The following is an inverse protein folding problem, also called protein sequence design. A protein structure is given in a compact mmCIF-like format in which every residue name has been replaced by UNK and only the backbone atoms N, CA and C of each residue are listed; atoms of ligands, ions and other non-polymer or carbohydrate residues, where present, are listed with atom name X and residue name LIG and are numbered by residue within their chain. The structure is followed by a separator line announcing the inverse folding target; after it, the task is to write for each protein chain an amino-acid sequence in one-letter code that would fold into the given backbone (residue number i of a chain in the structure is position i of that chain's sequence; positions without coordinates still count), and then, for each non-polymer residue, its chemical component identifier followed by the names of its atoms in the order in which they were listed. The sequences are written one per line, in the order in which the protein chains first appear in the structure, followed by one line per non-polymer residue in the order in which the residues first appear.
data_IF_557426286195
#
_entry.id   IF_557426286195
#
_cell.length_a   1.000
_cell.length_b   1.000
_cell.length_c   1.000
_cell.angle_alpha   90.00
_cell.angle_beta   90.00
_cell.angle_gamma   90.00
#
_symmetry.space_group_name_H-M   'P 1'
#
loop_
_entity.id
_entity.type
_entity.pdbx_description
1 polymer ?
#
# COMPACT_ATOMS: atom_id res chain seq x y z
N UNK A 1 31.18 -13.42 15.87
CA UNK A 1 30.72 -12.11 16.22
C UNK A 1 29.04 -11.73 16.45
N UNK A 2 28.86 -11.88 17.39
CA UNK A 2 27.53 -10.63 17.36
C UNK A 2 27.43 -9.68 17.69
N UNK A 3 26.99 -8.99 16.44
CA UNK A 3 26.84 -7.25 16.35
C UNK A 3 25.81 -7.15 16.28
N UNK A 4 25.67 -6.57 17.71
CA UNK A 4 24.23 -5.23 17.66
C UNK A 4 24.51 -4.42 16.18
N UNK A 5 23.32 -3.87 16.24
CA UNK A 5 22.77 -3.48 15.11
C UNK A 5 22.46 -3.87 13.43
N UNK A 6 21.35 -5.00 13.70
CA UNK A 6 20.47 -5.51 12.35
C UNK A 6 20.01 -4.55 11.78
N UNK A 7 21.01 -3.37 10.98
CA UNK A 7 20.00 -2.56 10.25
C UNK A 7 20.13 -2.49 8.96
N UNK A 8 19.47 -3.28 8.15
CA UNK A 8 19.37 -3.56 6.48
C UNK A 8 19.13 -2.37 5.79
N UNK A 9 20.34 -1.69 4.89
CA UNK A 9 20.18 -0.90 4.32
C UNK A 9 19.33 -1.42 3.25
N UNK A 10 18.05 -1.08 2.93
CA UNK A 10 17.11 -1.19 1.52
C UNK A 10 17.38 -0.01 0.86
N UNK A 11 17.21 0.01 -0.48
CA UNK A 11 17.15 0.54 -1.66
C UNK A 11 15.38 1.00 -1.09
N UNK A 12 15.19 2.57 -1.57
CA UNK A 12 13.71 2.97 -1.68
C UNK A 12 13.71 4.04 -2.53
N UNK A 13 12.88 4.29 -2.73
CA UNK A 13 11.99 5.39 -3.77
C UNK A 13 11.71 6.69 -2.94
N UNK A 14 11.41 7.57 -2.73
CA UNK A 14 10.73 8.55 -1.88
C UNK A 14 9.50 9.12 -3.36
N UNK A 15 8.20 9.52 -3.21
CA UNK A 15 7.70 10.16 -4.31
C UNK A 15 7.47 11.64 -3.80
N UNK A 16 7.21 11.98 -4.65
CA UNK A 16 7.26 13.66 -4.18
C UNK A 16 5.86 14.01 -4.48
N UNK A 17 5.27 14.83 -3.25
CA UNK A 17 4.45 15.77 -3.00
C UNK A 17 3.65 16.11 -3.98
N UNK A 18 2.44 15.84 -4.95
CA UNK A 18 1.87 16.34 -6.23
C UNK A 18 1.75 18.00 -5.55
N UNK A 19 1.26 18.61 -6.76
CA UNK A 19 1.26 20.31 -6.45
C UNK A 19 -0.19 20.42 -6.26
N UNK A 20 -0.80 19.50 -5.77
CA UNK A 20 -2.61 19.58 -5.57
C UNK A 20 -2.09 19.98 -3.82
N UNK A 21 -2.14 18.72 -3.47
CA UNK A 21 -1.15 18.92 -2.15
C UNK A 21 -0.48 19.77 -1.75
N UNK A 22 0.73 20.19 -1.90
CA UNK A 22 1.49 21.16 -1.63
C UNK A 22 0.68 22.62 -1.52
N UNK A 23 -0.39 22.57 -2.81
CA UNK A 23 -0.96 23.94 -2.44
C UNK A 23 -2.43 23.74 -1.21
N UNK A 24 -2.69 22.79 -1.20
CA UNK A 24 -3.69 22.70 -0.34
C UNK A 24 -3.43 22.19 1.23
N UNK A 25 -2.25 22.19 1.34
CA UNK A 25 -1.30 22.09 2.65
C UNK A 25 0.05 23.02 3.08
N UNK A 26 -0.44 24.43 2.48
CA UNK A 26 0.91 25.34 2.26
C UNK A 26 1.06 25.15 3.85
N UNK A 27 2.08 25.60 3.80
CA UNK A 27 3.06 25.70 5.29
C UNK A 27 3.51 24.70 6.57
N UNK A 28 2.41 23.10 5.94
CA UNK A 28 2.68 22.14 6.42
C UNK A 28 4.38 20.47 5.59
N UNK A 29 4.97 20.76 6.52
CA UNK A 29 5.67 19.94 5.98
C UNK A 29 5.52 18.24 5.66
N UNK A 30 5.54 17.03 4.81
CA UNK A 30 5.09 16.00 4.65
C UNK A 30 5.63 15.13 5.44
N UNK A 31 5.06 14.40 6.28
CA UNK A 31 5.68 13.31 6.68
C UNK A 31 6.03 11.87 5.84
N UNK A 32 6.90 11.60 5.56
CA UNK A 32 7.55 10.07 4.40
C UNK A 32 7.18 9.10 5.32
N UNK A 33 5.75 8.12 4.75
CA UNK A 33 5.54 6.87 5.16
C UNK A 33 5.91 6.13 4.74
N UNK A 34 6.66 4.61 5.01
CA UNK A 34 7.05 3.65 4.64
C UNK A 34 6.06 2.66 3.48
N UNK A 35 6.46 2.19 2.51
CA UNK A 35 5.57 0.95 1.72
C UNK A 35 5.68 0.27 1.28
N UNK A 36 6.06 -1.26 1.63
CA UNK A 36 6.06 -2.44 0.34
C UNK A 36 5.34 -1.60 -0.48
N UNK A 37 6.01 -1.85 -1.92
CA UNK A 37 5.40 -1.80 -3.24
C UNK A 37 5.47 -3.11 -3.93
N UNK A 38 4.24 -4.09 -4.19
CA UNK A 38 4.82 -5.23 -4.65
C UNK A 38 4.05 -4.81 -5.82
N UNK A 39 4.72 -4.72 -7.06
CA UNK A 39 4.24 -5.63 -8.39
C UNK A 39 3.62 -6.79 -8.64
N UNK A 40 2.17 -6.94 -8.25
CA UNK A 40 1.42 -8.38 -8.75
C UNK A 40 0.94 -8.67 -9.79
N UNK A 41 0.79 -9.48 -10.24
CA UNK A 41 -0.39 -10.27 -11.20
C UNK A 41 -1.21 -11.04 -10.46
N UNK A 42 -2.73 -10.87 -10.40
CA UNK A 42 -3.78 -11.83 -10.04
C UNK A 42 -4.40 -12.16 -10.63
N UNK A 43 -4.78 -13.42 -11.51
CA UNK A 43 -5.53 -14.26 -12.06
C UNK A 43 -6.47 -14.58 -11.46
N UNK A 44 -7.57 -14.74 -11.64
CA UNK A 44 -8.66 -15.74 -11.09
C UNK A 44 -8.78 -16.77 -11.74
N UNK A 45 -8.72 -17.85 -11.44
CA UNK A 45 -9.24 -19.13 -12.21
C UNK A 45 -10.58 -19.80 -11.72
N UNK A 46 -11.53 -19.48 -10.78
CA UNK A 46 -12.83 -19.38 -10.54
C UNK A 46 -12.89 -18.53 -9.42
N UNK A 47 -14.52 -18.12 -9.42
CA UNK A 47 -15.18 -17.27 -8.77
C UNK A 47 -17.09 -17.78 -8.85
N UNK A 48 -17.44 -18.06 -7.31
CA UNK A 48 -18.78 -18.00 -7.20
C UNK A 48 -18.89 -17.13 -5.92
N UNK A 49 -20.35 -16.22 -6.15
CA UNK A 49 -20.84 -15.89 -5.17
C UNK A 49 -22.34 -15.70 -5.36
N UNK A 50 -23.17 -15.66 -4.31
CA UNK A 50 -24.55 -16.15 -4.22
C UNK A 50 -24.85 -14.49 -3.45
N UNK A 51 -25.61 -13.77 -3.99
CA UNK A 51 -26.24 -12.50 -3.85
C UNK A 51 -26.20 -11.96 -4.98
N UNK A 52 -26.43 -10.78 -4.98
CA UNK A 52 -25.85 -9.35 -6.01
C UNK A 52 -24.40 -9.13 -5.67
N UNK A 53 -23.69 -9.44 -6.27
CA UNK A 53 -22.28 -8.71 -6.49
C UNK A 53 -21.91 -7.61 -7.15
N UNK A 54 -22.82 -7.21 -7.63
CA UNK A 54 -23.04 -5.82 -8.35
C UNK A 54 -22.39 -4.72 -6.93
N UNK A 55 -21.21 -4.55 -6.53
CA UNK A 55 -20.73 -3.52 -5.52
C UNK A 55 -20.19 -2.17 -5.64
N UNK A 56 -20.32 -1.89 -7.09
CA UNK A 56 -19.43 -0.22 -7.54
C UNK A 56 -17.96 -0.74 -7.20
N UNK A 57 -17.29 -1.62 -6.46
CA UNK A 57 -15.85 -1.33 -6.12
C UNK A 57 -15.13 -1.60 -7.44
N UNK A 58 -13.96 -1.33 -7.67
CA UNK A 58 -13.51 -1.41 -8.93
C UNK A 58 -12.62 -3.18 -8.31
N UNK A 59 -12.80 -3.89 -9.52
CA UNK A 59 -11.80 -4.96 -9.60
C UNK A 59 -10.43 -4.70 -9.54
N UNK A 60 -9.47 -5.40 -8.19
CA UNK A 60 -8.43 -4.83 -8.10
C UNK A 60 -7.36 -6.13 -8.43
N UNK A 61 -7.86 -7.25 -9.86
CA UNK A 61 -7.41 -8.13 -10.45
C UNK A 61 -6.42 -7.62 -11.55
N UNK A 62 -5.18 -8.47 -12.22
CA UNK A 62 -4.56 -8.52 -13.04
C UNK A 62 -2.96 -7.71 -12.52
N UNK A 63 -2.88 -7.05 -13.78
CA UNK A 63 -1.16 -6.07 -13.29
C UNK A 63 -1.49 -5.43 -12.26
N UNK A 64 -1.37 -5.02 -10.91
CA UNK A 64 -1.39 -4.44 -9.84
C UNK A 64 0.05 -4.05 -9.33
N UNK A 65 0.41 -2.45 -8.48
CA UNK A 65 1.18 -2.22 -7.87
C UNK A 65 0.13 -2.89 -6.34
N UNK A 66 0.14 -3.40 -5.40
CA UNK A 66 -0.28 -3.35 -3.58
C UNK A 66 1.11 -3.22 -2.91
N UNK A 67 0.22 -2.57 -2.56
CA UNK A 67 0.97 -1.52 -0.85
C UNK A 67 0.64 -1.82 0.64
N UNK A 68 2.09 -1.72 1.23
CA UNK A 68 1.96 -2.67 2.68
C UNK A 68 2.40 -1.30 3.58
N UNK A 69 1.81 -0.83 4.30
CA UNK A 69 2.31 -0.04 5.24
C UNK A 69 3.39 -0.76 6.12
N UNK A 70 4.28 -0.36 6.51
CA UNK A 70 5.81 -0.68 6.95
C UNK A 70 6.19 0.09 8.02
N UNK A 71 5.95 0.92 8.05
CA UNK A 71 5.85 2.29 9.03
C UNK A 71 5.65 1.27 10.74
N UNK A 72 5.47 2.49 11.56
CA UNK A 72 4.93 2.34 12.71
C UNK A 72 3.71 3.14 12.72
N UNK A 73 2.47 2.75 11.85
CA UNK A 73 1.14 3.01 11.50
C UNK A 73 0.35 1.74 12.18
N UNK A 74 -0.53 2.42 13.56
CA UNK A 74 -1.74 1.67 13.45
C UNK A 74 -2.25 1.03 12.51
N UNK A 75 -3.03 -0.44 12.47
CA UNK A 75 -3.15 -1.15 11.10
C UNK A 75 -4.73 -0.51 11.32
N UNK A 76 -5.87 0.01 11.92
CA UNK A 76 -6.76 1.20 11.59
C UNK A 76 -6.61 2.09 11.20
N UNK A 77 -5.56 2.83 10.95
CA UNK A 77 -5.16 4.25 10.10
C UNK A 77 -4.29 3.29 8.72
N UNK A 78 -3.44 2.49 8.57
CA UNK A 78 -3.13 1.86 7.48
C UNK A 78 -3.29 1.61 6.17
N UNK A 79 -4.54 0.61 7.04
CA UNK A 79 -5.10 -0.57 6.23
C UNK A 79 -5.89 0.16 5.01
N UNK A 80 -7.05 1.12 5.11
CA UNK A 80 -7.88 2.42 4.56
C UNK A 80 -6.93 2.81 3.24
N UNK A 81 -5.47 2.99 3.58
CA UNK A 81 -4.80 3.55 2.59
C UNK A 81 -4.10 2.31 1.84
N UNK A 82 -3.78 1.39 2.49
CA UNK A 82 -3.28 0.59 1.67
C UNK A 82 -4.22 0.01 0.37
N UNK A 83 -5.48 -0.10 1.45
CA UNK A 83 -6.41 -0.68 0.21
C UNK A 83 -6.92 0.90 -1.16
N UNK A 84 -6.83 1.65 -0.28
CA UNK A 84 -6.98 3.13 -1.11
C UNK A 84 -5.34 2.99 -2.44
N UNK A 85 -4.77 2.92 -1.97
CA UNK A 85 -3.29 3.11 -2.87
C UNK A 85 -3.45 1.79 -4.04
N UNK A 86 -3.77 1.16 -3.64
CA UNK A 86 -3.44 -0.53 -4.42
C UNK A 86 -4.90 -0.38 -5.21
N UNK A 87 -6.06 0.59 -5.16
CA UNK A 87 -7.17 0.30 -6.17
C UNK A 87 -6.69 1.88 -7.24
N UNK A 88 -6.64 3.11 -6.02
CA UNK A 88 -5.74 4.28 -7.04
C UNK A 88 -5.36 3.71 -8.21
N UNK A 89 -3.73 3.00 -7.55
CA UNK A 89 -2.64 2.74 -8.09
C UNK A 89 -2.40 4.20 -8.49
N UNK A 90 -1.59 5.09 -8.12
CA UNK A 90 -0.96 5.75 -8.52
C UNK A 90 0.01 6.32 -9.18
N UNK A 91 0.26 7.28 -10.28
CA UNK A 91 1.66 7.30 -10.42
C UNK A 91 2.21 8.65 -9.69
N UNK A 92 3.40 8.75 -9.50
CA UNK A 92 4.21 9.52 -8.81
C UNK A 92 5.78 10.04 -9.33
N UNK A 93 6.19 11.08 -9.40
CA UNK A 93 7.47 11.52 -9.96
C UNK A 93 8.26 10.85 -8.58
N UNK A 94 9.68 10.18 -8.53
CA UNK A 94 10.22 9.79 -7.78
C UNK A 94 11.29 11.57 -6.98
N UNK A 95 11.63 11.48 -6.16
CA UNK A 95 12.46 12.61 -5.67
C UNK A 95 13.50 12.18 -5.11
N UNK A 96 14.84 13.11 -5.03
CA UNK A 96 16.11 13.18 -4.43
C UNK A 96 16.11 12.51 -2.85
N UNK A 97 17.01 12.43 -2.12
CA UNK A 97 16.76 11.34 -1.12
C UNK A 97 15.97 12.43 0.33
N UNK A 98 14.78 11.62 1.04
CA UNK A 98 13.88 12.25 2.31
C UNK A 98 15.21 12.00 3.20
N UNK A 99 15.89 13.04 3.94
CA UNK A 99 16.74 12.83 4.77
C UNK A 99 15.44 12.37 6.21
N UNK A 100 14.28 13.07 6.40
CA UNK A 100 13.15 12.51 7.71
C UNK A 100 12.27 11.64 7.25
N UNK A 101 12.71 10.39 7.53
CA UNK A 101 11.70 9.43 6.80
C UNK A 101 11.68 8.78 8.11
N UNK A 102 10.49 7.80 8.61
CA UNK A 102 9.60 6.79 9.18
C UNK A 102 10.96 5.68 8.82
N UNK A 103 10.70 5.20 10.11
CA UNK A 103 11.58 3.66 9.84
C UNK A 103 10.80 2.78 9.53
N UNK A 104 11.55 1.30 8.61
CA UNK A 104 11.03 0.13 7.94
C UNK A 104 10.85 -0.48 9.60
N UNK A 105 9.62 -0.96 9.82
CA UNK A 105 9.28 -2.35 10.93
C UNK A 105 9.08 -3.25 10.15
N UNK A 106 8.33 -3.33 9.36
CA UNK A 106 7.67 -4.81 8.52
C UNK A 106 8.92 -5.08 7.57
N UNK A 107 9.97 -6.24 7.86
CA UNK A 107 10.60 -7.34 6.74
C UNK A 107 9.28 -7.33 5.16
N UNK A 108 10.14 -7.98 4.08
CA UNK A 108 9.76 -8.21 2.74
C UNK A 108 8.69 -9.12 2.70
N UNK A 109 9.22 -10.44 3.68
CA UNK A 109 8.79 -11.40 3.55
C UNK A 109 7.09 -11.21 4.29
N UNK A 110 7.27 -10.81 5.50
CA UNK A 110 5.83 -10.63 5.87
C UNK A 110 4.98 -9.41 5.21
N UNK A 111 5.62 -8.25 4.90
CA UNK A 111 5.05 -7.90 3.77
C UNK A 111 3.86 -7.99 2.59
N UNK A 112 5.17 -9.11 1.74
CA UNK A 112 3.90 -10.31 0.86
C UNK A 112 2.91 -10.97 1.17
N UNK A 113 3.40 -11.64 2.35
CA UNK A 113 1.85 -12.27 3.33
C UNK A 113 1.10 -11.40 3.30
N UNK A 114 1.03 -10.41 3.55
CA UNK A 114 0.85 -9.02 3.82
C UNK A 114 -0.42 -8.71 2.73
N UNK A 115 0.48 -8.46 1.55
CA UNK A 115 -0.42 -8.29 0.20
C UNK A 115 -1.31 -8.66 -0.31
N UNK A 116 -1.20 -10.30 -0.20
CA UNK A 116 -2.13 -10.92 -1.11
C UNK A 116 -3.22 -11.39 0.43
N UNK A 117 -3.36 -11.05 1.70
CA UNK A 117 -4.17 -11.31 2.47
C UNK A 117 -4.74 -9.90 2.34
N UNK A 118 -4.24 -8.57 1.84
CA UNK A 118 -5.24 -7.69 1.70
C UNK A 118 -6.06 -7.52 0.29
N UNK A 119 -5.83 -8.52 -0.66
CA UNK A 119 -6.35 -9.11 -1.93
C UNK A 119 -7.57 -9.48 -1.26
N UNK A 120 -7.29 -11.10 -0.82
CA UNK A 120 -8.58 -11.75 0.07
C UNK A 120 -9.22 -10.80 0.86
N UNK A 121 -8.85 -10.23 1.38
CA UNK A 121 -10.07 -9.07 2.45
C UNK A 121 -10.36 -8.36 1.46
N UNK A 122 -10.14 -7.56 0.64
CA UNK A 122 -10.60 -7.04 -0.51
C UNK A 122 -11.79 -7.64 -0.61
N UNK A 123 -11.45 -9.10 -1.88
CA UNK A 123 -12.17 -9.84 -1.52
C UNK A 123 -14.10 -10.08 -1.10
N UNK A 124 -13.67 -10.25 0.08
CA UNK A 124 -14.76 -10.60 1.08
C UNK A 124 -15.28 -9.69 1.75
N UNK A 125 -14.80 -8.25 1.18
CA UNK A 125 -15.83 -6.94 1.57
C UNK A 125 -16.87 -6.76 0.28
N UNK A 126 -16.60 -7.28 -0.87
CA UNK A 126 -17.91 -6.90 -1.53
C UNK A 126 -19.02 -7.67 -1.32
N UNK A 127 -20.51 -6.93 -1.42
CA UNK A 127 -21.30 -7.32 -1.20
C UNK A 127 -22.07 -8.94 -1.94
N UNK A 128 -22.60 -9.91 -1.30
CA UNK A 128 -22.92 -11.36 -1.77
C UNK A 128 -21.81 -12.32 -0.58
N UNK A 129 -22.30 -12.93 -0.87
CA UNK A 129 -21.61 -14.62 0.35
C UNK A 129 -20.77 -14.95 -0.91
N UNK A 130 -19.31 -14.66 -0.79
CA UNK A 130 -18.24 -15.58 -1.58
C UNK A 130 -18.16 -16.93 -1.27
N UNK A 131 -18.44 -17.36 -2.19
CA UNK A 131 -18.52 -19.34 -1.87
C UNK A 131 -17.28 -19.78 -2.09
N UNK A 132 -16.69 -19.41 -3.64
CA UNK A 132 -15.51 -20.27 -3.95
C UNK A 132 -14.63 -19.06 -4.76
N UNK A 133 -13.41 -18.82 -4.08
CA UNK A 133 -12.28 -17.73 -4.96
C UNK A 133 -10.67 -18.95 -4.91
N UNK A 134 -10.59 -19.21 -6.63
CA UNK A 134 -9.43 -19.57 -7.01
C UNK A 134 -9.01 -18.53 -7.21
N UNK A 135 -7.20 -18.69 -7.26
CA UNK A 135 -6.73 -17.49 -7.68
C UNK A 135 -5.14 -17.35 -7.46
N UNK A 136 -4.44 -17.12 -8.15
CA UNK A 136 -3.36 -16.79 -8.32
C UNK A 136 -2.67 -15.48 -7.85
N UNK A 137 -1.68 -15.28 -7.10
CA UNK A 137 -0.88 -14.22 -6.85
C UNK A 137 0.35 -14.19 -6.70
N UNK A 138 0.83 -13.66 -8.12
CA UNK A 138 2.12 -13.31 -8.82
C UNK A 138 2.95 -12.55 -8.50
N UNK A 139 3.74 -12.60 -7.45
CA UNK A 139 4.96 -10.75 -7.21
C UNK A 139 5.91 -10.97 -7.80
N UNK A 140 6.21 -10.01 -8.80
CA UNK A 140 7.14 -9.76 -9.96
C UNK A 140 8.09 -8.96 -9.29
N UNK A 141 7.73 -7.82 -8.65
CA UNK A 141 8.65 -7.10 -8.32
C UNK A 141 8.18 -6.78 -6.67
N UNK A 142 9.22 -6.13 -6.01
CA UNK A 142 9.36 -5.62 -4.70
C UNK A 142 10.19 -4.58 -4.15
N UNK A 143 9.82 -2.92 -3.56
CA UNK A 143 10.27 -1.75 -3.86
C UNK A 143 10.01 -1.08 -2.34
N UNK A 144 10.61 -0.51 -1.58
CA UNK A 144 10.28 0.40 -0.61
C UNK A 144 10.09 1.78 -1.34
N UNK A 145 8.70 1.81 -0.71
CA UNK A 145 8.72 3.32 -1.59
C UNK A 145 7.60 4.37 -0.24
N UNK A 146 8.70 5.34 0.11
CA UNK A 146 8.17 6.23 1.13
C UNK A 146 6.80 7.14 0.62
N UNK A 147 5.84 7.60 0.92
CA UNK A 147 4.88 8.10 0.47
C UNK A 147 4.19 9.44 1.53
N UNK A 148 4.60 10.49 0.91
CA UNK A 148 4.18 12.03 1.54
C UNK A 148 2.87 12.09 1.94
N UNK A 149 3.15 11.86 3.48
CA UNK A 149 1.27 12.19 3.98
C UNK A 149 1.78 13.16 4.98
N UNK A 150 0.44 14.63 4.75
CA UNK A 150 0.10 15.68 5.45
C UNK A 150 -1.05 15.09 7.14
N UNK A 151 -0.17 15.79 7.95
CA UNK A 151 -0.63 15.68 9.30
C UNK A 151 -2.03 16.74 9.26
N UNK A 152 -3.05 16.44 9.63
CA UNK A 152 -4.05 17.44 10.28
C UNK A 152 -4.76 17.33 11.36
N UNK A 153 -5.81 17.80 11.66
CA UNK A 153 -6.27 17.95 13.45
C UNK A 153 -6.81 16.48 13.22
N UNK A 154 -7.80 16.13 12.09
CA UNK A 154 -8.90 14.75 11.58
C UNK A 154 -8.12 13.63 11.29
N UNK A 155 -6.92 13.84 10.68
CA UNK A 155 -6.43 12.41 10.54
C UNK A 155 -5.22 13.14 9.06
N UNK A 156 -4.99 12.33 8.11
CA UNK A 156 -3.54 12.49 7.14
C UNK A 156 -4.19 12.66 6.09
N UNK A 157 -3.89 12.98 4.94
CA UNK A 157 -3.76 13.35 3.49
C UNK A 157 -2.89 12.89 3.02
N UNK A 158 -3.22 11.78 2.08
CA UNK A 158 -2.13 12.02 1.18
C UNK A 158 -1.34 12.19 0.14
N UNK A 159 -0.24 12.91 -0.09
CA UNK A 159 0.32 13.99 -1.18
C UNK A 159 0.33 12.83 -2.21
N UNK A 160 0.03 11.89 -2.87
CA UNK A 160 -0.04 11.57 -4.04
C UNK A 160 -1.15 11.34 -4.72
#
# INVERSE_FOLDING_TARGET
DVTADGVEVIEYAAAKPNLLSIAAMEGKEPQYIPFWKFAADVEIDDYLSEGDAETGLPSIEGKRSYYICAGDIPRYLSEPWEIDLTIRNPEYEVQAEVLERMPILINKKTAKELSEFLYLRYETQKPGILQVLRYRFNVTSAEIVYIPYYKEEAGYIPGV
#
